data_IF_797027479999
#
_entry.id   IF_797027479999
#
_cell.length_a   1.000
_cell.length_b   1.000
_cell.length_c   1.000
_cell.angle_alpha   90.00
_cell.angle_beta   90.00
_cell.angle_gamma   90.00
#
_symmetry.space_group_name_H-M   'P 1'
#
loop_
_entity.id
_entity.type
_entity.pdbx_description
1 polymer ?
#
# COMPACT_ATOMS: atom_id res chain seq x y z
N UNK A 1 1.60 3.80 18.11
CA UNK A 1 0.80 3.21 16.84
C UNK A 1 1.79 3.26 16.06
N UNK A 2 2.67 1.84 15.17
CA UNK A 2 3.36 1.84 14.52
C UNK A 2 2.97 1.92 13.36
N UNK A 3 2.72 2.18 12.21
CA UNK A 3 2.53 2.16 10.91
C UNK A 3 3.96 1.55 10.19
N UNK A 4 4.37 0.21 10.53
CA UNK A 4 5.01 -0.56 10.14
C UNK A 4 4.64 -0.92 8.43
N UNK A 5 5.08 0.08 7.59
CA UNK A 5 5.57 -0.61 6.09
C UNK A 5 4.84 -1.35 5.24
N UNK A 6 4.29 -0.88 4.20
CA UNK A 6 3.54 -1.37 3.06
C UNK A 6 2.87 -2.74 3.22
N UNK A 7 1.32 -1.87 3.57
CA UNK A 7 0.45 -2.90 2.83
C UNK A 7 0.30 -4.59 3.30
N UNK A 8 0.80 -4.99 3.92
CA UNK A 8 1.07 -6.59 4.50
C UNK A 8 1.04 -6.55 6.06
N UNK A 9 0.53 -5.24 7.01
CA UNK A 9 -0.22 -5.70 7.60
C UNK A 9 -1.27 -4.74 8.04
N UNK A 10 -2.00 -4.49 9.02
CA UNK A 10 -2.98 -3.40 8.92
C UNK A 10 -3.35 -3.85 10.79
N UNK A 11 -4.53 -2.73 11.44
CA UNK A 11 -4.79 -2.77 12.70
C UNK A 11 -5.89 -2.47 12.95
N UNK A 12 -6.75 -2.62 13.53
CA UNK A 12 -7.84 -2.44 14.72
C UNK A 12 -7.74 -1.30 15.55
N UNK A 13 -8.85 -0.57 15.86
CA UNK A 13 -8.51 0.51 16.80
C UNK A 13 -8.89 -0.52 18.45
N UNK A 14 -9.43 -1.89 18.35
CA UNK A 14 -9.87 -2.46 19.30
C UNK A 14 -8.26 -3.24 19.31
N UNK A 15 -6.95 -2.90 19.04
CA UNK A 15 -5.95 -3.44 19.21
C UNK A 15 -5.39 -5.29 18.52
N UNK A 16 -6.40 -5.13 17.91
CA UNK A 16 -6.47 -6.49 17.10
C UNK A 16 -5.27 -5.89 15.74
N UNK A 17 -4.27 -7.22 15.24
CA UNK A 17 -3.37 -6.92 14.51
C UNK A 17 -3.49 -7.75 13.38
N UNK A 18 -3.48 -7.47 11.77
CA UNK A 18 -3.60 -8.87 11.19
C UNK A 18 -2.43 -8.61 10.12
N UNK A 19 -1.40 -9.78 9.90
CA UNK A 19 -0.31 -9.36 8.95
C UNK A 19 -0.10 -10.76 7.89
N UNK A 20 0.80 -10.85 7.19
CA UNK A 20 1.17 -11.96 6.38
C UNK A 20 2.65 -11.93 6.21
N UNK A 21 2.61 -12.98 6.51
CA UNK A 21 3.92 -14.13 6.13
C UNK A 21 4.08 -13.79 4.76
N UNK A 22 5.07 -14.09 4.00
CA UNK A 22 5.13 -14.18 2.33
C UNK A 22 5.40 -15.54 2.39
N UNK A 23 4.34 -16.23 1.36
CA UNK A 23 3.72 -17.26 1.07
C UNK A 23 3.00 -18.46 2.41
N UNK A 24 3.71 -17.83 3.42
CA UNK A 24 2.97 -18.48 4.28
C UNK A 24 1.41 -17.65 4.86
N UNK A 25 0.71 -17.30 4.39
CA UNK A 25 -0.37 -17.15 4.50
C UNK A 25 -0.91 -15.66 5.73
N UNK A 26 -1.71 -15.92 5.98
CA UNK A 26 -2.32 -14.88 7.36
C UNK A 26 -2.40 -15.16 8.68
N UNK A 27 -1.68 -14.33 9.31
CA UNK A 27 -1.57 -14.14 11.27
C UNK A 27 -1.67 -13.01 11.40
N UNK A 28 -2.56 -13.44 12.93
CA UNK A 28 -3.36 -12.80 13.31
C UNK A 28 -2.99 -12.73 14.95
N UNK A 29 -3.25 -11.53 15.71
CA UNK A 29 -2.79 -11.04 17.36
C UNK A 29 -4.05 -10.13 17.42
N UNK A 30 -4.32 -10.53 18.90
CA UNK A 30 -5.03 -10.23 19.63
C UNK A 30 -4.77 -9.08 20.76
N UNK A 31 -3.45 -8.76 20.83
CA UNK A 31 -2.63 -8.21 22.05
C UNK A 31 -1.76 -7.25 21.23
N UNK A 32 -2.37 -6.40 20.50
CA UNK A 32 -1.64 -5.28 19.72
C UNK A 32 0.21 -5.54 18.90
N UNK A 33 -0.31 -7.07 18.51
CA UNK A 33 0.98 -7.60 17.96
C UNK A 33 2.56 -8.25 19.06
N UNK A 34 1.83 -8.48 19.82
CA UNK A 34 2.51 -9.03 20.96
C UNK A 34 2.93 -10.64 20.93
N UNK A 35 1.31 -11.23 20.82
CA UNK A 35 1.50 -12.71 20.77
C UNK A 35 0.52 -12.94 18.79
N UNK A 36 1.34 -13.98 18.34
CA UNK A 36 0.99 -14.33 16.99
C UNK A 36 0.23 -15.85 16.71
N UNK A 37 -0.75 -15.70 16.24
CA UNK A 37 -1.55 -16.89 15.72
C UNK A 37 -1.98 -17.18 14.35
N UNK A 38 -1.78 -18.52 13.84
CA UNK A 38 -2.09 -18.39 11.91
C UNK A 38 -3.71 -18.17 12.14
N UNK A 39 -4.23 -18.14 10.98
CA UNK A 39 -5.52 -17.49 10.70
C UNK A 39 -5.88 -18.98 9.71
N UNK A 40 -7.20 -19.33 9.04
CA UNK A 40 -7.79 -20.29 8.29
C UNK A 40 -7.27 -20.03 6.90
N UNK A 41 -6.35 -18.79 6.57
CA UNK A 41 -5.31 -18.93 5.20
C UNK A 41 -4.05 -19.11 5.66
N UNK A 42 -3.97 -20.51 5.29
CA UNK A 42 -2.03 -20.67 5.90
C UNK A 42 -1.07 -21.00 4.45
N UNK A 43 -1.39 -20.39 3.40
CA UNK A 43 -0.57 -19.71 2.41
C UNK A 43 -0.93 -19.25 1.88
N UNK A 44 0.11 -18.41 0.90
CA UNK A 44 -0.31 -17.15 -0.39
C UNK A 44 0.53 -15.79 0.19
N UNK A 45 0.80 -14.85 -0.17
CA UNK A 45 0.87 -14.00 -0.27
C UNK A 45 -0.10 -12.72 -0.17
N UNK A 46 -0.37 -11.71 0.62
CA UNK A 46 -1.77 -11.17 0.88
C UNK A 46 -1.22 -9.61 0.89
N UNK A 47 -1.70 -8.49 0.26
CA UNK A 47 -2.08 -7.16 0.84
C UNK A 47 -3.66 -7.37 2.05
N UNK A 48 -3.17 -6.40 2.74
CA UNK A 48 -4.45 -6.45 4.01
C UNK A 48 -3.95 -4.89 4.25
N UNK A 49 -5.89 -4.12 4.17
CA UNK A 49 -5.94 -3.07 4.65
C UNK A 49 -7.26 -3.42 6.03
N UNK A 50 -7.74 -2.17 6.69
CA UNK A 50 -8.88 -2.41 7.82
C UNK A 50 -9.82 -1.29 6.81
N UNK A 51 -11.37 -1.50 7.23
CA UNK A 51 -11.97 -1.13 6.34
C UNK A 51 -13.33 -1.38 6.64
N UNK A 52 -14.02 -0.05 7.57
CA UNK A 52 -15.80 -0.19 7.46
C UNK A 52 -15.39 -1.46 8.61
N UNK A 53 -15.28 -1.33 9.82
CA UNK A 53 -15.57 -3.24 10.33
C UNK A 53 -15.07 -4.35 10.15
N UNK A 54 -14.41 -4.22 8.77
CA UNK A 54 -13.77 -5.47 8.43
C UNK A 54 -11.98 -5.02 8.02
N UNK A 55 -11.14 -6.42 8.25
CA UNK A 55 -9.81 -6.68 7.45
C UNK A 55 -10.33 -7.12 6.29
N UNK A 56 -9.75 -6.82 5.34
CA UNK A 56 -9.30 -6.79 3.78
C UNK A 56 -8.44 -7.34 3.51
N UNK A 57 -8.18 -8.43 2.55
CA UNK A 57 -7.15 -9.16 1.73
C UNK A 57 -7.47 -9.69 0.62
N UNK A 58 -6.59 -9.14 -0.60
CA UNK A 58 -6.29 -10.23 -1.56
C UNK A 58 -4.79 -10.15 -2.03
N UNK A 59 -4.76 -11.04 -2.82
CA UNK A 59 -3.68 -11.73 -3.09
C UNK A 59 -2.58 -10.89 -3.91
N UNK A 60 -1.42 -10.85 -2.92
CA UNK A 60 -0.32 -9.63 -3.29
C UNK A 60 0.50 -9.99 -4.73
N UNK A 61 0.63 -11.39 -4.67
CA UNK A 61 1.47 -12.05 -5.35
C UNK A 61 1.12 -12.12 -7.05
N UNK A 62 -0.07 -11.87 -7.19
CA UNK A 62 -0.78 -11.62 -8.77
C UNK A 62 -0.98 -10.23 -9.87
N UNK A 63 -0.47 -11.23 -10.75
CA UNK A 63 -1.25 -10.14 -11.92
C UNK A 63 -2.25 -10.77 -12.64
N UNK A 64 -2.53 -12.22 -11.90
CA UNK A 64 -4.20 -12.39 -12.46
C UNK A 64 -5.21 -12.48 -11.41
N UNK A 65 -6.34 -12.01 -11.64
CA UNK A 65 -7.49 -12.21 -10.99
C UNK A 65 -7.71 -13.29 -9.71
N UNK A 66 -7.97 -12.85 -8.66
CA UNK A 66 -7.38 -13.93 -7.88
C UNK A 66 -8.70 -13.72 -6.41
N UNK A 67 -9.36 -14.59 -5.78
CA UNK A 67 -10.13 -14.43 -4.37
C UNK A 67 -9.39 -13.34 -3.43
N UNK A 68 -10.56 -12.48 -3.08
CA UNK A 68 -10.50 -11.69 -1.83
C UNK A 68 -10.86 -12.31 -0.83
N UNK A 69 -10.43 -12.05 0.38
CA UNK A 69 -11.00 -12.52 1.50
C UNK A 69 -11.84 -11.17 2.64
N UNK A 70 -12.81 -11.14 3.46
CA UNK A 70 -12.52 -10.36 4.43
C UNK A 70 -12.81 -11.25 5.91
N UNK A 71 -12.70 -10.20 7.08
CA UNK A 71 -12.82 -10.90 8.29
C UNK A 71 -12.97 -9.85 8.96
N UNK A 72 -13.51 -9.52 10.28
CA UNK A 72 -13.56 -8.97 11.73
C UNK A 72 -12.60 -9.04 12.63
N UNK A 73 -12.03 -10.07 12.53
CA UNK A 73 -10.52 -10.05 13.50
C UNK A 73 -9.54 -10.70 12.84
N UNK A 74 -9.77 -11.14 11.38
CA UNK A 74 -8.43 -11.74 11.11
C UNK A 74 -8.06 -13.56 11.50
N UNK A 75 -8.97 -14.12 12.68
CA UNK A 75 -8.93 -15.01 13.31
C UNK A 75 -9.30 -16.34 11.88
N UNK A 76 -10.29 -15.98 11.27
CA UNK A 76 -11.11 -16.40 10.38
C UNK A 76 -11.69 -15.63 9.23
N UNK A 77 -11.27 -15.86 8.12
CA UNK A 77 -11.74 -15.08 6.95
C UNK A 77 -12.35 -16.16 5.78
N UNK A 78 -13.53 -15.22 5.16
CA UNK A 78 -14.57 -15.82 4.48
C UNK A 78 -14.33 -15.04 2.91
N UNK A 79 -14.48 -16.08 2.36
CA UNK A 79 -13.68 -16.16 0.36
C UNK A 79 -15.03 -14.97 0.20
N UNK A 80 -14.47 -13.71 -0.84
CA UNK A 80 -15.07 -12.97 -1.33
C UNK A 80 -16.06 -13.99 -2.56
N UNK A 81 -17.22 -13.30 -3.31
CA UNK A 81 -17.53 -13.67 -4.75
C UNK A 81 -17.26 -13.03 -5.68
N UNK A 82 -15.89 -12.25 -5.41
CA UNK A 82 -15.50 -11.83 -6.60
C UNK A 82 -14.04 -11.82 -7.03
N UNK A 83 -13.23 -12.07 -8.32
CA UNK A 83 -11.95 -11.69 -8.29
C UNK A 83 -11.45 -11.30 -8.39
N UNK A 84 -10.24 -10.22 -7.81
CA UNK A 84 -9.64 -9.00 -7.46
C UNK A 84 -8.09 -9.31 -8.16
N UNK A 85 -7.16 -8.39 -8.48
CA UNK A 85 -6.13 -8.44 -8.56
C UNK A 85 -5.43 -7.15 -7.81
N UNK A 86 -4.58 -7.58 -7.08
CA UNK A 86 -3.92 -6.18 -6.25
C UNK A 86 -2.43 -6.94 -6.29
N UNK A 87 -1.46 -7.01 -7.22
CA UNK A 87 -0.10 -7.64 -7.44
C UNK A 87 0.40 -6.16 -6.96
N UNK A 88 0.01 -4.50 -7.77
CA UNK A 88 0.41 -3.59 -7.11
C UNK A 88 0.03 -2.87 -6.12
N UNK A 89 -1.10 -3.08 -5.64
CA UNK A 89 -1.39 -2.19 -3.82
C UNK A 89 -2.81 -2.61 -3.83
N UNK A 90 -2.71 -2.23 -2.48
CA UNK A 90 -4.43 -1.94 -1.67
C UNK A 90 -4.33 -0.99 -0.86
N UNK A 91 -5.37 -0.29 -1.19
CA UNK A 91 -5.43 1.08 0.06
C UNK A 91 -6.66 1.08 0.43
N UNK A 92 -7.35 1.76 1.33
CA UNK A 92 -8.42 3.05 1.45
C UNK A 92 -8.57 3.91 1.45
N UNK A 93 -10.12 5.29 1.62
CA UNK A 93 -9.82 6.46 1.75
C UNK A 93 -10.95 6.28 2.74
N UNK A 94 -11.45 5.10 3.20
CA UNK A 94 -12.68 5.08 4.46
C UNK A 94 -13.72 4.77 3.54
N UNK A 95 -13.99 5.07 2.14
CA UNK A 95 -15.36 5.41 1.90
C UNK A 95 -15.60 4.11 0.56
N UNK A 96 -14.00 4.39 0.06
CA UNK A 96 -13.64 2.81 -0.69
C UNK A 96 -12.17 2.09 -0.42
N UNK A 97 -12.48 1.12 -0.79
CA UNK A 97 -11.09 0.30 -0.73
C UNK A 97 -10.01 0.27 -2.47
N UNK A 98 -9.46 -0.03 -2.91
CA UNK A 98 -8.74 0.17 -4.25
C UNK A 98 -8.02 -0.60 -4.09
N UNK A 99 -7.75 -1.66 -4.89
CA UNK A 99 -6.62 -2.84 -5.59
C UNK A 99 -5.91 -2.52 -6.86
N UNK A 100 -5.11 -2.32 -6.93
CA UNK A 100 -4.13 -2.17 -8.56
C UNK A 100 -3.43 -3.38 -8.81
N UNK A 101 -2.91 -3.65 -9.73
CA UNK A 101 -2.63 -5.10 -9.88
C UNK A 101 -2.20 -5.11 -11.81
N UNK A 102 -1.28 -4.99 -12.51
CA UNK A 102 -0.94 -5.00 -13.66
C UNK A 102 -1.29 -3.60 -14.30
N UNK A 103 -2.43 -3.38 -15.53
CA UNK A 103 -2.99 -2.76 -15.72
C UNK A 103 -4.56 -2.67 -14.86
N UNK A 104 -4.91 -3.38 -13.94
CA UNK A 104 -5.74 -3.81 -13.49
C UNK A 104 -6.56 -2.93 -12.37
N UNK A 105 -7.27 -1.83 -12.15
CA UNK A 105 -7.79 -1.02 -10.88
C UNK A 105 -9.46 -2.06 -10.47
N UNK A 106 -9.33 -1.80 -9.20
CA UNK A 106 -10.82 -2.30 -8.96
C UNK A 106 -10.91 -1.88 -7.66
N UNK A 107 -12.48 -1.22 -7.45
CA UNK A 107 -12.60 -0.85 -6.24
C UNK A 107 -13.82 -1.05 -5.46
N UNK A 108 -13.55 -1.31 -4.49
CA UNK A 108 -15.22 -2.09 -3.13
C UNK A 108 -15.52 -1.04 -2.52
N UNK A 109 -16.40 -0.41 -1.95
CA UNK A 109 -17.41 0.21 -0.71
C UNK A 109 -17.23 -0.41 0.17
N UNK A 110 -17.52 -1.56 0.51
CA UNK A 110 -17.63 -2.94 1.69
C UNK A 110 -16.21 -4.09 1.99
N UNK A 111 -15.54 -4.05 0.73
CA UNK A 111 -14.26 -4.86 0.63
C UNK A 111 -14.55 -6.48 0.42
N UNK A 112 -16.24 -6.69 0.16
CA UNK A 112 -16.25 -7.95 -0.38
C UNK A 112 -16.65 -8.20 -2.02
N UNK A 113 -17.53 -7.22 -2.15
CA UNK A 113 -17.92 -7.00 -3.37
C UNK A 113 -16.73 -6.02 -4.65
N UNK A 114 -16.05 -6.42 -5.23
CA UNK A 114 -15.25 -5.63 -6.15
C UNK A 114 -15.74 -5.18 -7.61
N UNK A 115 -15.64 -3.92 -8.13
CA UNK A 115 -15.95 -3.30 -9.38
C UNK A 115 -14.83 -3.11 -9.95
N UNK A 116 -14.22 -3.54 -11.67
CA UNK A 116 -13.41 -3.44 -12.16
C UNK A 116 -13.67 -2.01 -12.60
N UNK A 117 -12.34 -0.93 -12.94
CA UNK A 117 -12.39 -0.08 -13.71
C UNK A 117 -11.17 0.29 -14.75
N UNK A 118 -12.18 1.35 -15.61
CA UNK A 118 -11.26 1.39 -17.17
C UNK A 118 -9.85 1.38 -16.71
N UNK A 119 -8.90 0.88 -17.41
CA UNK A 119 -8.04 1.29 -16.99
C UNK A 119 -6.98 2.23 -17.76
N UNK A 120 -6.46 3.25 -16.71
CA UNK A 120 -5.23 4.10 -17.62
C UNK A 120 -4.05 3.28 -17.90
N UNK A 121 -3.45 3.05 -19.03
CA UNK A 121 -2.43 2.33 -19.57
C UNK A 121 -1.06 2.88 -18.29
N UNK A 122 -1.13 1.43 -17.24
CA UNK A 122 -0.11 2.35 -16.57
C UNK A 122 0.27 0.99 -15.85
N UNK A 123 1.39 0.10 -15.18
CA UNK A 123 1.72 -0.59 -14.22
C UNK A 123 1.87 -0.57 -12.99
N UNK A 124 0.98 -0.23 -12.21
CA UNK A 124 0.76 0.14 -10.77
C UNK A 124 1.68 -0.70 -9.83
N UNK A 125 2.51 -0.57 -9.31
CA UNK A 125 3.24 -1.74 -8.38
C UNK A 125 2.80 -1.27 -6.45
N UNK A 126 2.55 0.16 -6.32
CA UNK A 126 2.30 0.50 -5.35
C UNK A 126 1.16 1.42 -5.11
N UNK A 127 0.13 1.23 -4.21
CA UNK A 127 -0.72 2.18 -3.27
C UNK A 127 -0.68 2.45 -2.28
N UNK A 128 -0.95 3.89 -2.41
CA UNK A 128 -0.98 4.95 -0.92
C UNK A 128 -2.08 5.80 -1.07
N UNK A 129 -3.08 6.12 0.16
CA UNK A 129 -4.15 7.04 -0.06
C UNK A 129 -3.29 7.67 1.44
N UNK A 130 -3.90 9.44 0.74
CA UNK A 130 -3.50 10.85 1.36
C UNK A 130 -4.07 11.98 0.99
N UNK A 131 -4.19 12.60 2.06
CA UNK A 131 -4.67 14.37 1.36
C UNK A 131 -5.83 14.53 0.12
N UNK A 132 -6.76 13.30 0.47
CA UNK A 132 -8.07 13.15 -0.49
C UNK A 132 -7.48 11.94 -1.80
N UNK A 133 -6.27 11.71 -1.69
CA UNK A 133 -5.92 10.83 -3.58
C UNK A 133 -5.43 9.40 -3.30
N UNK A 134 -5.97 8.18 -3.87
CA UNK A 134 -4.50 7.37 -4.21
C UNK A 134 -3.65 7.93 -5.30
N UNK A 135 -2.78 7.19 -4.56
CA UNK A 135 -1.16 7.61 -5.29
C UNK A 135 -0.67 5.99 -5.82
N UNK A 136 -0.79 5.93 -6.93
CA UNK A 136 0.64 4.49 -7.66
C UNK A 136 1.60 4.82 -7.83
N UNK A 137 2.76 4.56 -7.89
CA UNK A 137 3.98 4.66 -8.73
C UNK A 137 4.43 3.36 -9.61
N UNK A 138 4.99 3.85 -10.54
CA UNK A 138 5.59 2.68 -11.69
C UNK A 138 7.02 2.24 -11.06
N UNK A 139 7.39 1.38 -11.17
CA UNK A 139 8.30 0.71 -11.39
C UNK A 139 8.85 0.64 -12.66
N UNK A 140 10.11 1.37 -12.86
CA UNK A 140 11.05 1.06 -14.33
C UNK A 140 11.05 -0.36 -15.22
N UNK A 141 10.08 -0.58 -16.11
CA UNK A 141 10.22 -1.54 -16.68
C UNK A 141 10.98 -1.02 -18.29
N UNK A 142 12.00 -1.69 -18.63
CA UNK A 142 12.80 -1.67 -20.25
C UNK A 142 13.04 -0.22 -20.22
N UNK A 143 13.26 0.17 -19.04
CA UNK A 143 14.37 1.91 -19.40
C UNK A 143 13.16 3.05 -19.77
N UNK A 144 11.95 2.97 -19.65
CA UNK A 144 11.04 3.74 -19.54
C UNK A 144 11.40 4.57 -17.63
N UNK A 145 11.65 5.20 -17.47
CA UNK A 145 11.66 6.25 -16.41
C UNK A 145 10.25 6.38 -15.62
N UNK A 146 10.39 5.84 -14.67
CA UNK A 146 8.58 5.28 -13.21
C UNK A 146 8.05 6.90 -13.74
N UNK A 147 6.93 7.09 -13.17
CA UNK A 147 5.83 7.91 -13.03
C UNK A 147 5.27 7.98 -11.70
N UNK A 148 4.42 9.05 -11.63
CA UNK A 148 3.23 8.68 -10.70
C UNK A 148 2.35 8.85 -11.01
N UNK A 149 0.88 8.47 -10.80
CA UNK A 149 -0.40 8.47 -10.86
C UNK A 149 -1.26 9.11 -9.66
N UNK A 150 -2.15 9.94 -9.79
CA UNK A 150 -2.90 10.31 -8.85
C UNK A 150 -4.71 9.71 -9.26
N UNK A 151 -5.20 9.36 -8.02
CA UNK A 151 -7.12 9.34 -8.60
C UNK A 151 -7.66 9.92 -7.83
N UNK A 152 -9.06 9.98 -7.53
CA UNK A 152 -9.89 10.07 -6.26
C UNK A 152 -10.89 9.04 -6.30
N UNK A 153 -10.87 8.23 -6.94
CA UNK A 153 -11.58 7.25 -7.54
C UNK A 153 -11.71 6.22 -7.94
N UNK A 154 -10.88 5.97 -8.93
CA UNK A 154 -9.36 5.23 -9.24
C UNK A 154 -10.38 4.46 -11.22
N UNK A 155 -11.48 5.74 -11.39
CA UNK A 155 -11.62 5.74 -12.80
C UNK A 155 -10.80 6.97 -13.94
N UNK A 156 -10.06 7.94 -13.05
CA UNK A 156 -9.61 9.02 -13.96
C UNK A 156 -8.50 9.13 -12.88
N UNK A 157 -6.86 9.07 -13.67
CA UNK A 157 -5.41 8.84 -13.20
C UNK A 157 -4.79 10.14 -14.08
N UNK A 158 -4.39 11.14 -13.13
CA UNK A 158 -3.50 12.09 -13.85
C UNK A 158 -2.36 11.41 -13.36
N UNK A 159 -1.61 11.40 -14.63
CA UNK A 159 0.07 11.11 -14.92
C UNK A 159 0.69 12.29 -14.15
N UNK A 160 1.82 12.55 -13.74
CA UNK A 160 2.81 13.12 -13.15
C UNK A 160 4.29 12.69 -13.73
N UNK A 161 4.73 13.26 -14.65
CA UNK A 161 5.28 12.93 -15.55
C UNK A 161 7.13 13.49 -14.90
N UNK A 162 8.10 12.75 -14.18
CA UNK A 162 9.18 12.44 -13.75
C UNK A 162 10.08 13.92 -13.93
N UNK A 163 9.91 14.48 -13.43
CA UNK A 163 11.51 15.52 -12.99
C UNK A 163 12.54 14.89 -13.15
N UNK A 164 12.88 13.58 -12.69
CA UNK A 164 13.93 12.87 -12.78
C UNK A 164 13.93 11.49 -13.57
N UNK A 165 14.90 10.72 -13.86
CA UNK A 165 14.91 9.60 -14.62
C UNK A 165 15.54 8.73 -13.90
N UNK A 166 14.70 8.57 -12.66
CA UNK A 166 14.97 7.25 -12.00
C UNK A 166 13.82 6.61 -11.45
N UNK A 167 13.63 5.32 -11.39
CA UNK A 167 12.25 4.56 -10.92
C UNK A 167 12.11 4.65 -9.23
N UNK A 168 10.89 4.84 -9.12
CA UNK A 168 10.42 5.01 -7.69
C UNK A 168 9.99 3.11 -7.10
N UNK A 169 10.45 3.15 -5.91
CA UNK A 169 11.33 1.72 -4.94
C UNK A 169 9.96 1.66 -4.05
N UNK A 170 9.39 2.94 -3.50
CA UNK A 170 8.55 2.12 -2.60
C UNK A 170 7.85 4.11 -2.36
N UNK A 171 6.62 4.27 -2.07
CA UNK A 171 5.72 5.63 -1.38
C UNK A 171 5.01 5.31 0.07
N UNK A 172 5.16 6.17 0.42
CA UNK A 172 4.27 6.38 1.61
C UNK A 172 3.87 7.96 2.04
N UNK A 173 2.52 7.74 2.57
CA UNK A 173 1.89 9.02 3.15
C UNK A 173 2.44 9.07 4.50
N UNK A 174 3.26 10.08 4.62
CA UNK A 174 3.82 11.32 6.14
C UNK A 174 2.43 11.65 6.58
N UNK A 175 1.74 11.19 7.24
CA UNK A 175 -0.01 11.67 8.33
C UNK A 175 0.55 13.18 8.99
N UNK A 176 2.13 12.92 9.73
CA UNK A 176 2.25 13.74 10.63
C UNK A 176 2.06 15.41 9.46
N UNK A 177 3.33 15.39 8.69
CA UNK A 177 3.39 16.51 7.68
C UNK A 177 2.29 16.65 6.67
N UNK A 178 1.29 15.70 6.11
CA UNK A 178 0.67 16.03 5.34
C UNK A 178 1.49 15.82 3.72
N UNK A 179 2.20 15.03 3.78
CA UNK A 179 3.01 14.66 2.62
C UNK A 179 3.52 13.23 2.04
N UNK A 180 3.19 13.27 0.66
CA UNK A 180 3.89 12.08 0.35
C UNK A 180 5.34 11.99 0.25
N UNK A 181 6.01 10.52 0.91
CA UNK A 181 7.19 10.64 0.50
C UNK A 181 7.80 9.09 -0.78
N UNK A 182 8.90 9.79 -1.67
CA UNK A 182 8.63 8.90 -2.71
C UNK A 182 10.48 8.28 -2.51
N UNK A 183 10.48 7.10 -2.58
CA UNK A 183 11.99 6.38 -2.23
C UNK A 183 12.43 6.16 -3.42
N UNK A 184 13.58 6.45 -3.66
CA UNK A 184 14.26 6.04 -5.28
C UNK A 184 15.32 5.69 -5.34
N UNK A 185 15.65 4.85 -6.03
CA UNK A 185 16.96 4.07 -6.32
C UNK A 185 17.89 5.15 -6.07
N UNK A 186 19.14 4.77 -5.48
CA UNK A 186 20.25 5.44 -5.60
C UNK A 186 19.98 6.14 -3.75
N UNK A 187 19.12 5.91 -3.36
CA UNK A 187 19.24 6.56 -2.06
C UNK A 187 18.54 7.69 -1.88
N UNK A 188 17.88 8.27 -3.06
CA UNK A 188 17.30 10.19 -2.95
C UNK A 188 15.82 9.38 -1.90
N UNK A 189 15.44 10.40 -1.13
CA UNK A 189 14.04 10.60 -0.86
C UNK A 189 13.81 11.83 -1.65
N UNK A 190 11.99 12.23 -2.29
CA UNK A 190 11.35 13.69 -2.34
C UNK A 190 10.21 12.99 -1.28
N UNK A 191 9.92 14.71 -1.28
CA UNK A 191 8.72 14.74 -0.66
C UNK A 191 8.07 15.75 -1.74
N UNK A 192 6.58 15.35 -2.15
CA UNK A 192 5.27 16.41 -2.28
C UNK A 192 3.83 16.25 -1.70
N UNK A 193 3.38 17.51 -1.45
CA UNK A 193 2.02 17.64 -1.04
C UNK A 193 0.82 17.51 -1.86
N UNK A 194 1.63 17.66 -3.44
CA UNK A 194 0.63 18.14 -4.17
C UNK A 194 0.64 17.38 -5.54
N UNK A 195 1.99 16.57 -5.80
CA UNK A 195 2.23 16.56 -6.81
C UNK A 195 2.78 17.88 -8.15
N UNK A 196 2.64 18.88 -7.86
CA UNK A 196 2.88 19.82 -8.43
C UNK A 196 4.72 19.92 -8.30
N UNK A 197 5.20 19.87 -7.13
CA UNK A 197 6.68 19.91 -6.94
C UNK A 197 6.69 19.01 -6.45
N UNK A 198 8.04 19.11 -5.93
CA UNK A 198 8.96 17.89 -5.35
C UNK A 198 10.38 18.32 -4.76
N UNK A 199 10.25 18.09 -3.49
CA UNK A 199 11.40 18.47 -2.90
C UNK A 199 12.42 17.62 -2.01
N UNK A 200 13.61 17.87 -1.82
CA UNK A 200 14.32 16.57 -1.64
C UNK A 200 14.35 16.66 0.01
N UNK A 201 14.17 15.48 0.30
CA UNK A 201 14.25 15.14 1.44
C UNK A 201 16.20 14.90 2.36
N UNK A 202 16.65 15.16 1.09
CA UNK A 202 18.25 14.92 1.37
C UNK A 202 19.22 13.70 1.24
N UNK A 203 20.24 13.23 0.99
CA UNK A 203 21.12 12.16 0.95
C UNK A 203 21.31 11.58 2.37
N UNK A 204 21.21 10.65 2.71
CA UNK A 204 21.12 9.67 4.02
C UNK A 204 22.74 9.39 3.57
N UNK A 205 23.91 9.39 4.62
CA UNK A 205 25.02 8.85 4.23
C UNK A 205 25.33 7.98 3.74
N UNK A 206 25.53 7.26 2.79
CA UNK A 206 25.88 5.64 2.12
C UNK A 206 25.78 4.53 3.30
N UNK A 207 25.32 3.92 3.11
CA UNK A 207 24.93 2.21 3.63
C UNK A 207 23.73 2.32 4.78
N UNK A 208 22.81 2.91 4.91
CA UNK A 208 21.89 2.65 6.28
C UNK A 208 20.78 1.70 5.02
N UNK A 209 20.43 0.48 5.05
CA UNK A 209 19.64 -0.22 4.65
C UNK A 209 17.90 0.44 4.50
N UNK A 210 17.12 -0.71 3.57
CA UNK A 210 15.51 0.44 3.47
C UNK A 210 14.46 0.14 4.59
N UNK A 211 15.02 -1.17 5.53
CA UNK A 211 14.44 -0.43 6.88
C UNK A 211 14.72 0.42 7.80
N UNK A 212 15.39 0.47 7.92
CA UNK A 212 16.17 1.73 8.82
C UNK A 212 15.83 3.33 8.43
N UNK A 213 15.44 3.32 7.12
CA UNK A 213 15.67 4.31 6.27
C UNK A 213 14.16 4.84 6.39
N UNK A 214 13.29 3.80 6.93
CA UNK A 214 11.93 3.72 7.54
C UNK A 214 12.10 4.52 8.76
N UNK A 215 12.54 3.43 9.87
CA UNK A 215 12.40 4.01 10.82
C UNK A 215 13.08 5.22 11.78
N UNK A 216 14.15 5.58 10.68
CA UNK A 216 14.49 7.08 11.08
C UNK A 216 13.68 7.94 10.06
N UNK A 217 12.66 8.29 9.27
CA UNK A 217 11.84 9.08 8.69
C UNK A 217 10.43 9.12 9.90
N UNK A 218 10.28 8.11 10.52
CA UNK A 218 8.58 7.16 11.37
C UNK A 218 9.58 7.45 12.97
N UNK A 219 10.86 7.19 12.76
CA UNK A 219 11.09 7.37 14.24
C UNK A 219 12.14 8.88 14.82
N UNK A 220 12.65 9.02 13.75
CA UNK A 220 13.51 10.42 13.92
C UNK A 220 12.66 11.49 15.06
N UNK A 221 11.07 11.38 14.41
CA UNK A 221 10.09 12.43 14.46
C UNK A 221 9.02 12.51 15.39
N UNK A 222 9.99 11.32 16.53
CA UNK A 222 8.85 10.92 17.71
C UNK A 222 9.34 11.98 18.81
N UNK A 223 10.86 11.54 18.84
CA UNK A 223 11.95 12.17 19.86
C UNK A 223 11.97 14.01 20.24
N UNK A 224 10.73 14.81 19.24
CA UNK A 224 10.59 16.12 19.59
C UNK A 224 9.20 16.12 19.42
N UNK A 225 8.29 15.84 20.75
CA UNK A 225 7.19 16.47 21.27
C UNK A 225 7.21 15.95 22.69
#
# INVERSE_FOLDING_TARGET
>A
MLSLLGSQASSSDTGTVVACIQQAGLIYSEDEGVTWYASNITTGTYRIVRHKGNFIAVNGSGTTLSTSYYSEYGKVWTASNTLVTAGGGLATNGTIVMAVGGTNTHTSEDGSTWTAKSTATYNGRKLVYGDGKFVTILTSTGGTYGGSYTTNNGTSWTNFNNIYPYGYLDIIYDTVRSRFVLFREGAYAVYTTDFSTFSNLGSTPNNLNYVDKLDDVILGEIGRA
#
